data_IF_351177261259
#
_entry.id   IF_351177261259
#
_cell.length_a   1.000
_cell.length_b   1.000
_cell.length_c   1.000
_cell.angle_alpha   90.00
_cell.angle_beta   90.00
_cell.angle_gamma   90.00
#
_symmetry.space_group_name_H-M   'P 1'
#
loop_
_entity.id
_entity.type
_entity.pdbx_description
1 polymer ?
#
# COMPACT_ATOMS: atom_id res chain seq x y z
N UNK A 1 15.90 1.35 19.24
CA UNK A 1 15.06 1.83 17.69
C UNK A 1 14.08 3.03 18.14
N UNK A 2 14.31 4.01 18.11
CA UNK A 2 13.04 5.44 18.29
C UNK A 2 12.06 4.68 17.62
N UNK A 3 10.92 4.87 18.32
CA UNK A 3 9.53 4.12 17.68
C UNK A 3 9.21 5.49 16.45
N UNK A 4 8.76 4.62 15.62
CA UNK A 4 7.90 5.41 14.18
C UNK A 4 6.67 5.31 14.10
N UNK A 5 6.21 6.85 14.08
CA UNK A 5 4.71 7.26 13.51
C UNK A 5 4.46 7.94 12.36
N UNK A 6 3.24 6.79 12.02
CA UNK A 6 2.98 7.32 10.90
C UNK A 6 1.60 8.22 10.46
N UNK A 7 1.71 9.37 10.28
CA UNK A 7 0.35 10.07 9.92
C UNK A 7 0.55 9.97 8.49
N UNK A 8 -1.21 8.86 8.50
CA UNK A 8 -1.71 8.80 7.38
C UNK A 8 -2.51 10.16 6.45
N UNK A 9 -2.51 10.08 5.37
CA UNK A 9 -2.88 10.96 4.84
C UNK A 9 -3.56 10.22 3.13
N UNK A 10 -4.85 10.07 3.22
CA UNK A 10 -5.84 9.64 2.45
C UNK A 10 -5.79 9.89 1.55
N UNK A 11 -5.45 9.84 0.17
CA UNK A 11 -5.31 10.62 -0.97
C UNK A 11 -6.87 9.60 -2.17
N UNK A 12 -7.52 10.00 -2.37
CA UNK A 12 -8.94 9.23 -2.78
C UNK A 12 -8.35 9.14 -4.45
N UNK A 13 -8.63 8.08 -4.64
CA UNK A 13 -9.01 7.45 -6.15
C UNK A 13 -8.38 8.77 -7.84
N UNK A 14 -7.99 9.88 -7.28
CA UNK A 14 -7.99 10.45 -8.31
C UNK A 14 -6.85 10.08 -9.51
N UNK A 15 -5.97 9.62 -9.12
CA UNK A 15 -4.69 8.90 -9.48
C UNK A 15 -4.66 7.41 -10.13
N UNK A 16 -5.82 6.68 -9.91
CA UNK A 16 -5.85 5.44 -10.57
C UNK A 16 -6.90 5.33 -12.20
N UNK A 17 -6.10 5.62 -12.98
CA UNK A 17 -6.81 5.15 -14.53
C UNK A 17 -7.56 3.89 -14.88
N UNK A 18 -7.19 2.69 -13.96
CA UNK A 18 -7.50 1.13 -14.18
C UNK A 18 -8.47 0.91 -12.58
N UNK A 19 -9.63 0.39 -13.15
CA UNK A 19 -10.35 -0.34 -11.70
C UNK A 19 -9.70 -1.66 -11.86
N UNK A 20 -8.99 -1.70 -10.35
CA UNK A 20 -8.09 -3.10 -10.49
C UNK A 20 -10.05 -3.76 -9.97
N UNK A 21 -9.63 -5.22 -10.11
CA UNK A 21 -10.98 -6.15 -9.62
C UNK A 21 -11.35 -6.32 -8.45
N UNK A 22 -10.06 -5.82 -7.83
CA UNK A 22 -10.44 -6.23 -6.14
C UNK A 22 -10.19 -4.60 -5.62
N UNK A 23 -10.71 -3.85 -6.35
CA UNK A 23 -10.24 -2.10 -5.45
C UNK A 23 -11.15 -1.55 -5.37
N UNK A 24 -11.58 -1.27 -4.45
CA UNK A 24 -12.57 -0.05 -4.31
C UNK A 24 -12.55 0.87 -3.06
N UNK A 25 -11.66 2.07 -3.60
CA UNK A 25 -10.97 2.98 -2.96
C UNK A 25 -11.87 3.76 -2.02
N UNK A 26 -12.86 4.05 -3.04
CA UNK A 26 -14.08 4.88 -2.38
C UNK A 26 -14.80 4.55 -0.81
N UNK A 27 -14.84 3.04 -1.01
CA UNK A 27 -15.66 2.21 -0.23
C UNK A 27 -14.54 2.25 1.53
N UNK A 28 -13.10 2.33 0.48
CA UNK A 28 -12.16 1.44 1.86
C UNK A 28 -11.53 2.64 2.74
N UNK A 29 -11.85 3.57 2.41
CA UNK A 29 -11.01 5.18 2.73
C UNK A 29 -12.02 5.47 3.72
N UNK A 30 -13.18 5.52 3.45
CA UNK A 30 -14.50 6.17 4.23
C UNK A 30 -14.40 7.82 3.09
N UNK A 31 -13.21 8.22 2.46
CA UNK A 31 -13.24 9.33 1.83
C UNK A 31 -14.07 9.52 0.51
N UNK A 32 -15.08 10.47 0.90
CA UNK A 32 -15.87 10.63 -0.15
C UNK A 32 -15.74 11.99 -0.98
N UNK A 33 -14.89 12.66 -0.59
CA UNK A 33 -14.59 13.71 -1.33
C UNK A 33 -12.72 13.96 -1.57
N UNK A 34 -12.24 14.92 -2.29
CA UNK A 34 -10.89 15.23 -2.92
C UNK A 34 -10.69 16.18 -1.61
N UNK A 35 -9.56 15.89 -1.26
CA UNK A 35 -8.44 16.01 -0.12
C UNK A 35 -8.04 17.89 -0.56
N UNK A 36 -8.33 18.35 0.53
CA UNK A 36 -7.80 19.84 0.46
C UNK A 36 -6.55 20.12 1.12
N UNK A 37 -5.80 20.89 0.87
CA UNK A 37 -4.76 21.69 1.60
C UNK A 37 -4.68 21.65 3.07
N UNK A 38 -6.09 22.26 3.37
CA UNK A 38 -6.75 22.40 5.00
C UNK A 38 -7.15 21.02 5.56
N UNK A 39 -7.94 20.24 4.97
CA UNK A 39 -7.77 18.53 5.26
C UNK A 39 -6.52 18.06 5.97
N UNK A 40 -5.23 17.92 5.07
CA UNK A 40 -4.14 17.65 5.09
C UNK A 40 -3.23 18.23 5.95
N UNK A 41 -3.66 19.52 6.24
CA UNK A 41 -2.96 20.45 7.87
C UNK A 41 -3.55 20.06 9.00
N UNK A 42 -5.10 19.79 8.96
CA UNK A 42 -5.65 19.25 10.10
C UNK A 42 -5.70 18.01 10.81
N UNK A 43 -5.53 16.61 9.41
CA UNK A 43 -4.91 15.51 10.37
C UNK A 43 -3.62 15.69 10.75
N UNK A 44 -3.05 16.18 9.78
CA UNK A 44 -1.21 16.25 10.32
C UNK A 44 -1.43 16.72 12.05
N UNK A 45 -1.77 18.26 11.83
CA UNK A 45 -2.29 18.64 14.22
C UNK A 45 -2.81 17.96 14.61
N UNK A 46 -3.69 17.08 14.07
CA UNK A 46 -4.74 16.33 14.89
C UNK A 46 -3.74 15.06 15.38
N UNK A 47 -2.69 14.35 14.52
CA UNK A 47 -1.86 13.37 14.69
C UNK A 47 -0.44 13.94 15.44
N UNK A 48 0.01 14.78 15.04
CA UNK A 48 1.21 15.89 16.04
C UNK A 48 0.68 16.22 17.72
N UNK A 49 -0.68 16.14 17.83
CA UNK A 49 -0.67 16.81 19.14
C UNK A 49 -1.26 15.21 19.99
N UNK A 50 -1.50 14.58 19.05
CA UNK A 50 -1.88 12.98 20.11
C UNK A 50 -0.78 12.09 20.17
N UNK A 51 -0.05 12.37 19.96
CA UNK A 51 1.74 11.67 19.49
C UNK A 51 1.89 12.16 20.97
N UNK A 52 2.04 11.67 22.25
CA UNK A 52 2.75 11.99 23.22
C UNK A 52 4.14 11.54 23.06
N UNK A 53 4.81 10.76 22.10
CA UNK A 53 6.57 10.56 22.23
C UNK A 53 7.07 11.64 21.30
N UNK A 54 7.54 13.00 21.88
CA UNK A 54 8.29 13.55 21.43
C UNK A 54 9.34 13.49 20.42
N UNK A 55 10.31 12.38 20.78
CA UNK A 55 11.69 11.87 20.81
C UNK A 55 11.04 10.69 19.25
N UNK A 56 10.10 10.52 19.18
CA UNK A 56 9.68 9.44 18.15
C UNK A 56 9.43 10.18 16.76
N UNK A 57 10.02 9.27 15.72
CA UNK A 57 10.07 9.93 14.03
C UNK A 57 8.49 9.87 13.48
N UNK A 58 8.61 10.51 13.37
CA UNK A 58 6.97 11.26 12.60
C UNK A 58 7.04 10.72 10.68
N UNK A 59 6.35 10.09 10.05
CA UNK A 59 6.39 10.22 8.87
C UNK A 59 4.82 10.37 8.31
N UNK A 60 5.04 11.75 7.47
CA UNK A 60 3.40 11.71 6.72
C UNK A 60 3.74 11.00 5.47
N UNK A 61 2.51 9.91 5.33
CA UNK A 61 2.30 9.27 4.34
C UNK A 61 0.95 9.88 3.41
N UNK A 62 1.25 9.52 2.23
CA UNK A 62 0.12 9.94 1.36
C UNK A 62 -0.22 8.12 0.47
N UNK A 63 -1.15 7.90 1.09
CA UNK A 63 -1.52 6.24 0.64
C UNK A 63 -3.00 6.48 -0.08
N UNK A 64 -3.46 5.41 -0.36
CA UNK A 64 -4.98 5.18 -1.01
C UNK A 64 -4.65 5.21 -2.49
N UNK A 65 -4.79 6.19 -3.55
CA UNK A 65 -4.55 6.08 -4.98
C UNK A 65 -3.40 5.98 -5.25
N UNK A 66 -3.12 6.28 -6.82
CA UNK A 66 -1.77 6.55 -7.29
C UNK A 66 -1.14 7.57 -7.09
N UNK A 67 -0.34 8.24 -5.79
CA UNK A 67 0.00 9.59 -5.68
C UNK A 67 0.63 10.59 -6.70
N UNK A 68 1.36 9.62 -7.65
CA UNK A 68 2.18 10.60 -8.85
C UNK A 68 1.45 10.14 -9.83
N UNK A 69 -0.04 10.04 -9.89
CA UNK A 69 -0.76 10.15 -10.79
C UNK A 69 -2.10 11.07 -10.93
N UNK A 70 -2.04 11.85 -9.98
CA UNK A 70 -3.05 12.86 -9.50
C UNK A 70 -2.44 13.74 -10.40
N UNK A 71 -3.07 15.32 -10.40
CA UNK A 71 -2.72 16.38 -11.29
C UNK A 71 -1.56 16.99 -10.38
N UNK A 72 -0.60 17.36 -11.10
CA UNK A 72 0.58 18.17 -10.60
C UNK A 72 0.96 19.52 -9.79
N UNK A 73 0.04 19.99 -10.17
CA UNK A 73 -0.67 21.16 -9.01
C UNK A 73 -1.02 20.87 -7.84
N UNK A 74 -2.05 19.72 -8.16
CA UNK A 74 -2.20 18.56 -6.71
C UNK A 74 -1.25 18.22 -5.50
N UNK A 75 -0.40 17.03 -6.50
CA UNK A 75 0.76 16.86 -5.79
C UNK A 75 1.30 17.85 -5.03
N UNK A 76 2.08 19.09 -6.04
CA UNK A 76 2.76 19.97 -5.07
C UNK A 76 2.35 20.90 -4.00
N UNK A 77 0.98 20.98 -4.01
CA UNK A 77 0.12 21.66 -2.89
C UNK A 77 0.07 20.70 -1.99
N UNK A 78 -0.15 19.40 -1.96
CA UNK A 78 -0.46 18.60 -0.93
C UNK A 78 1.40 18.44 -0.21
N UNK A 79 2.25 18.30 -1.06
CA UNK A 79 3.78 17.95 -0.92
C UNK A 79 4.21 19.41 0.22
N UNK A 80 3.46 20.34 -0.66
CA UNK A 80 4.14 21.34 0.14
C UNK A 80 3.31 21.64 1.50
N UNK A 81 2.46 21.32 1.87
CA UNK A 81 1.96 21.58 3.19
C UNK A 81 2.69 20.32 4.50
N UNK A 82 3.20 19.13 3.72
CA UNK A 82 3.80 18.19 4.37
C UNK A 82 5.17 18.74 4.31
N UNK A 83 5.89 19.46 3.52
CA UNK A 83 7.30 19.95 3.92
C UNK A 83 7.60 21.02 4.54
N UNK A 84 6.56 21.99 4.87
CA UNK A 84 6.28 23.16 5.85
C UNK A 84 6.83 22.01 6.98
N UNK A 85 5.73 21.34 7.64
CA UNK A 85 6.36 20.26 8.81
C UNK A 85 7.67 20.06 8.73
N UNK A 86 8.16 19.61 7.77
CA UNK A 86 9.53 19.24 7.49
C UNK A 86 10.65 19.98 8.13
N UNK A 87 10.07 21.21 7.28
CA UNK A 87 11.16 23.19 7.84
C UNK A 87 11.30 22.84 9.01
N UNK A 88 9.60 22.83 9.78
CA UNK A 88 9.57 23.32 11.16
C UNK A 88 10.27 22.12 12.12
N UNK A 89 10.99 21.43 11.88
CA UNK A 89 11.64 19.70 12.02
C UNK A 89 9.92 19.46 13.09
N UNK A 90 8.88 19.53 12.97
CA UNK A 90 7.81 18.60 13.75
C UNK A 90 7.61 16.76 12.84
N UNK A 91 8.10 16.97 11.62
CA UNK A 91 8.28 15.85 11.21
C UNK A 91 9.27 15.41 10.64
N UNK A 92 9.87 14.25 10.04
CA UNK A 92 11.34 13.67 9.58
C UNK A 92 11.15 13.43 8.23
N UNK A 93 9.97 12.57 7.92
CA UNK A 93 9.86 12.11 6.77
C UNK A 93 8.86 12.59 6.03
N UNK A 94 8.65 12.40 4.30
CA UNK A 94 7.41 12.08 3.37
C UNK A 94 7.38 10.70 2.78
N UNK A 95 6.63 10.10 3.31
CA UNK A 95 6.18 8.80 1.90
C UNK A 95 5.18 8.52 1.27
N UNK A 96 5.01 8.06 -0.20
CA UNK A 96 4.20 8.06 -1.05
C UNK A 96 3.91 6.78 -1.38
N UNK A 97 2.60 6.10 -1.44
CA UNK A 97 2.22 4.97 -2.68
C UNK A 97 1.84 5.24 -4.00
N UNK A 98 2.23 4.56 -4.78
CA UNK A 98 1.69 4.93 -5.91
C UNK A 98 1.99 3.52 -6.98
N UNK A 99 1.85 3.83 -8.68
CA UNK A 99 1.87 2.79 -9.14
C UNK A 99 3.01 2.69 -9.58
N UNK A 100 3.53 1.41 -10.62
CA UNK A 100 5.13 1.24 -10.76
C UNK A 100 5.20 2.14 -12.48
N UNK A 101 3.99 2.15 -13.38
CA UNK A 101 4.01 2.77 -14.01
C UNK A 101 4.17 4.57 -14.05
N UNK A 102 3.39 5.32 -13.06
CA UNK A 102 4.04 6.61 -12.46
C UNK A 102 5.23 6.68 -11.99
N UNK A 103 5.89 6.33 -12.75
CA UNK A 103 7.52 6.78 -11.99
C UNK A 103 8.55 6.92 -13.22
N UNK A 104 9.04 8.69 -13.58
CA UNK A 104 9.89 8.71 -13.91
C UNK A 104 10.67 9.89 -13.64
N UNK A 105 11.99 9.86 -14.15
CA UNK A 105 12.34 11.07 -13.60
C UNK A 105 12.07 11.96 -13.53
N UNK A 106 11.51 13.30 -13.68
CA UNK A 106 10.54 14.54 -13.38
C UNK A 106 9.69 14.15 -12.22
N UNK A 107 8.76 13.25 -11.97
CA UNK A 107 7.76 13.11 -10.70
C UNK A 107 9.48 12.59 -9.96
N UNK A 108 9.90 12.12 -9.88
CA UNK A 108 11.50 11.96 -9.08
C UNK A 108 12.02 12.78 -8.65
N UNK A 109 12.18 13.70 -9.25
CA UNK A 109 13.05 15.70 -9.34
C UNK A 109 11.93 15.76 -8.39
N UNK A 110 10.82 16.06 -8.43
CA UNK A 110 9.98 16.66 -7.66
C UNK A 110 9.63 16.81 -6.49
N UNK A 111 9.67 15.23 -6.34
CA UNK A 111 9.51 14.23 -4.83
C UNK A 111 10.93 14.26 -4.11
N UNK A 112 11.60 14.72 -4.82
CA UNK A 112 13.46 14.95 -4.27
C UNK A 112 13.26 16.64 -3.64
N UNK A 113 12.44 17.62 -4.15
CA UNK A 113 12.44 18.45 -3.87
C UNK A 113 11.53 19.37 -2.70
N UNK A 114 11.01 18.36 -2.38
CA UNK A 114 10.04 18.33 -1.54
C UNK A 114 10.64 17.14 -0.02
N UNK A 115 11.29 16.77 -0.23
CA UNK A 115 11.90 15.72 0.65
C UNK A 115 11.44 14.60 0.83
N UNK A 116 10.72 14.08 0.00
CA UNK A 116 10.16 12.44 0.01
C UNK A 116 11.45 11.70 0.63
N UNK A 117 11.41 11.00 1.54
CA UNK A 117 12.08 9.40 1.38
C UNK A 117 11.92 7.93 1.56
N UNK A 118 11.02 7.60 1.19
CA UNK A 118 9.99 6.66 0.90
C UNK A 118 9.18 6.80 -0.03
N UNK A 119 8.99 5.59 -1.24
CA UNK A 119 8.32 5.65 -2.66
C UNK A 119 8.19 3.91 -1.84
N UNK A 120 6.54 3.83 -1.97
CA UNK A 120 5.90 2.45 -1.49
C UNK A 120 5.56 2.05 -3.65
N UNK A 121 5.68 1.11 -4.05
CA UNK A 121 5.06 0.67 -4.83
C UNK A 121 4.28 -0.43 -5.16
N UNK A 122 2.97 -0.06 -5.53
CA UNK A 122 1.62 -0.99 -5.95
C UNK A 122 2.17 -2.01 -6.76
N UNK A 123 2.88 -2.76 -6.40
CA UNK A 123 3.58 -4.13 -7.65
C UNK A 123 2.49 -5.10 -7.65
N UNK A 124 1.83 -5.88 -6.31
CA UNK A 124 0.86 -6.98 -6.24
C UNK A 124 1.21 -8.53 -6.74
N UNK A 125 1.79 -8.35 -8.03
CA UNK A 125 2.09 -9.89 -8.39
C UNK A 125 3.37 -9.58 -9.79
N UNK A 126 4.69 -10.28 -9.71
CA UNK A 126 5.42 -10.65 -10.22
C UNK A 126 5.35 -11.27 -12.12
N UNK A 127 3.86 -11.91 -11.87
CA UNK A 127 3.08 -12.54 -12.91
C UNK A 127 2.45 -11.87 -13.96
N UNK A 128 2.50 -11.65 -15.19
CA UNK A 128 2.47 -10.57 -15.88
C UNK A 128 0.60 -10.71 -16.17
N UNK A 129 0.23 -12.29 -16.24
CA UNK A 129 -0.55 -13.18 -16.55
C UNK A 129 -1.72 -12.60 -15.30
N UNK A 130 -1.36 -13.05 -14.08
CA UNK A 130 -1.81 -12.42 -13.03
C UNK A 130 -2.22 -10.48 -12.88
N UNK A 131 -1.21 -10.27 -13.01
CA UNK A 131 -1.79 -8.68 -13.24
C UNK A 131 -2.86 -8.18 -14.00
N UNK A 132 -2.70 -9.03 -15.59
CA UNK A 132 -3.73 -8.66 -16.02
C UNK A 132 -5.20 -9.38 -15.82
N UNK A 133 -5.12 -10.44 -15.14
CA UNK A 133 -6.45 -11.00 -14.92
C UNK A 133 -6.97 -9.39 -13.60
N UNK A 134 -6.06 -9.67 -12.79
CA UNK A 134 -6.31 -8.27 -11.81
C UNK A 134 -6.32 -7.16 -12.38
N UNK A 135 -6.90 -6.46 -13.94
CA UNK A 135 -6.45 -5.65 -14.39
C UNK A 135 -5.76 -4.31 -14.38
N UNK A 136 -4.56 -4.36 -13.62
CA UNK A 136 -3.74 -3.72 -12.86
C UNK A 136 -3.25 -2.73 -13.96
N UNK A 137 -3.27 -3.02 -15.30
CA UNK A 137 -2.83 -2.04 -15.84
C UNK A 137 -1.04 -2.22 -16.45
N UNK A 138 -0.52 -2.33 -15.61
CA UNK A 138 1.33 -2.44 -15.21
C UNK A 138 1.37 -3.68 -15.65
N UNK A 139 3.05 -3.78 -16.21
CA UNK A 139 3.17 -5.02 -16.14
C UNK A 139 4.85 -5.69 -15.26
N UNK A 140 5.54 -6.59 -14.77
CA UNK A 140 6.38 -6.97 -14.26
C UNK A 140 8.11 -5.80 -14.48
N UNK A 141 8.19 -5.70 -15.92
CA UNK A 141 9.19 -4.79 -16.13
C UNK A 141 8.84 -3.67 -16.01
N UNK A 142 7.72 -2.75 -15.75
CA UNK A 142 7.69 -1.50 -15.10
C UNK A 142 7.93 -1.13 -13.61
N UNK A 143 7.51 -2.11 -13.08
CA UNK A 143 8.53 -2.54 -11.53
C UNK A 143 9.62 -2.61 -11.45
N UNK A 144 10.30 -3.29 -12.56
CA UNK A 144 11.69 -3.48 -12.48
C UNK A 144 12.01 -2.67 -12.80
N UNK A 145 11.73 -1.09 -13.91
CA UNK A 145 12.44 0.11 -14.73
C UNK A 145 11.93 1.01 -12.80
N UNK A 146 11.11 1.02 -12.69
CA UNK A 146 10.51 1.61 -11.29
C UNK A 146 11.30 1.84 -10.45
N UNK A 147 11.48 0.79 -10.15
CA UNK A 147 12.41 0.11 -8.75
C UNK A 147 13.95 0.58 -8.31
N UNK A 148 14.52 -0.03 -9.77
CA UNK A 148 15.82 1.01 -10.06
C UNK A 148 15.89 1.76 -10.10
N UNK A 149 15.04 3.08 -11.19
CA UNK A 149 15.09 4.46 -11.11
C UNK A 149 14.86 5.03 -9.79
N UNK A 150 13.88 4.70 -8.72
CA UNK A 150 13.71 5.12 -7.09
C UNK A 150 15.08 4.89 -6.19
N UNK A 151 15.39 3.79 -6.66
CA UNK A 151 17.05 3.27 -5.84
C UNK A 151 17.68 4.37 -6.11
N UNK A 152 17.97 4.44 -7.47
CA UNK A 152 18.90 5.45 -8.26
C UNK A 152 19.12 6.92 -7.67
N UNK A 153 17.72 7.54 -7.83
CA UNK A 153 17.57 8.96 -7.58
C UNK A 153 17.81 8.75 -5.85
N UNK A 154 17.74 7.91 -4.90
CA UNK A 154 18.36 7.91 -3.56
C UNK A 154 17.09 7.53 -2.77
N UNK A 155 16.23 7.11 -3.03
CA UNK A 155 15.04 6.87 -1.95
C UNK A 155 14.99 5.69 -1.74
N UNK A 156 14.26 5.52 -0.14
CA UNK A 156 13.66 4.21 0.14
C UNK A 156 12.70 3.51 -0.75
N UNK A 157 12.81 2.71 -1.50
CA UNK A 157 11.78 1.56 -1.90
C UNK A 157 11.62 1.10 -0.87
N UNK A 158 10.10 1.14 -1.32
CA UNK A 158 9.09 -0.14 -0.86
C UNK A 158 8.17 -0.65 -1.47
N UNK A 159 7.67 -2.05 -1.51
CA UNK A 159 7.40 -2.91 -2.49
C UNK A 159 5.63 -3.39 -0.93
N UNK A 160 4.56 -3.56 -2.07
CA UNK A 160 3.85 -3.82 -1.85
C UNK A 160 3.13 -5.23 -2.83
N UNK A 161 2.83 -6.58 -2.41
CA UNK A 161 2.03 -7.51 -3.02
C UNK A 161 0.96 -7.79 -2.48
N UNK A 162 -0.05 -8.91 -3.41
CA UNK A 162 -0.84 -9.26 -2.60
C UNK A 162 -0.97 -10.71 -2.66
N UNK A 163 -1.86 -11.39 -2.22
CA UNK A 163 -1.89 -13.12 -1.59
C UNK A 163 -3.48 -13.28 -2.16
N UNK A 164 -3.75 -14.59 -2.86
CA UNK A 164 -4.70 -14.64 -3.42
C UNK A 164 -5.35 -14.01 -4.13
N UNK A 165 -4.65 -13.17 -5.42
CA UNK A 165 -5.25 -12.58 -6.48
C UNK A 165 -5.84 -14.01 -7.21
N UNK A 166 -7.14 -13.14 -8.23
CA UNK A 166 -7.80 -13.95 -9.47
C UNK A 166 -6.45 -14.85 -9.82
N UNK A 167 -7.18 -16.37 -10.00
CA UNK A 167 -5.88 -17.54 -11.29
C UNK A 167 -4.45 -17.30 -10.02
N UNK A 168 -4.45 -16.75 -9.13
CA UNK A 168 -2.44 -16.71 -8.83
C UNK A 168 -2.53 -17.84 -7.76
N UNK A 169 -1.58 -18.49 -7.89
CA UNK A 169 -1.12 -19.82 -6.85
C UNK A 169 -0.29 -19.15 -5.74
N UNK A 170 -0.10 -20.49 -4.59
CA UNK A 170 0.91 -20.20 -3.62
C UNK A 170 2.14 -19.95 -4.55
N UNK A 171 2.57 -20.93 -5.59
CA UNK A 171 3.65 -20.89 -6.22
C UNK A 171 3.81 -19.44 -7.14
N UNK A 172 3.13 -18.57 -7.61
CA UNK A 172 3.46 -17.34 -8.41
C UNK A 172 3.56 -16.62 -6.69
N UNK A 173 3.06 -16.21 -5.60
CA UNK A 173 3.09 -15.43 -4.79
C UNK A 173 4.78 -15.82 -4.25
N UNK A 174 5.11 -17.01 -3.90
CA UNK A 174 6.51 -17.22 -3.60
C UNK A 174 7.50 -16.42 -4.35
N UNK A 175 7.01 -16.95 -6.00
CA UNK A 175 8.24 -16.51 -6.69
C UNK A 175 7.94 -15.30 -7.19
N UNK A 176 6.80 -13.77 -6.61
CA UNK A 176 6.59 -12.89 -6.55
C UNK A 176 7.50 -12.67 -5.60
N UNK A 177 7.48 -12.99 -4.67
CA UNK A 177 8.57 -12.74 -3.36
C UNK A 177 10.32 -12.57 -3.11
N UNK A 178 10.40 -14.00 -4.42
CA UNK A 178 11.49 -14.14 -4.49
C UNK A 178 12.14 -13.01 -5.73
N UNK A 179 11.28 -12.60 -6.38
CA UNK A 179 11.90 -11.51 -7.47
C UNK A 179 11.76 -10.01 -6.99
N UNK A 180 10.64 -9.80 -6.16
CA UNK A 180 10.98 -8.63 -5.16
C UNK A 180 12.10 -8.56 -4.57
N UNK A 181 12.83 -9.56 -3.72
CA UNK A 181 13.96 -9.69 -2.92
C UNK A 181 15.32 -9.04 -4.30
N UNK A 182 15.38 -9.95 -5.15
CA UNK A 182 16.41 -9.07 -6.18
C UNK A 182 16.12 -8.14 -6.86
N UNK A 183 15.36 -7.28 -6.71
CA UNK A 183 15.04 -5.84 -7.11
C UNK A 183 15.43 -5.15 -5.21
N UNK A 184 15.68 -5.33 -4.36
CA UNK A 184 16.46 -5.14 -3.18
C UNK A 184 15.49 -3.98 -2.66
N UNK A 185 14.15 -4.28 -2.43
CA UNK A 185 13.72 -2.75 -1.81
C UNK A 185 14.13 -3.28 -0.11
N UNK A 186 13.82 -1.75 1.06
CA UNK A 186 14.34 -1.46 2.09
C UNK A 186 12.94 -2.11 2.56
N UNK A 187 11.60 -2.33 2.29
CA UNK A 187 10.25 -2.45 2.82
C UNK A 187 9.31 -3.59 1.97
N UNK A 188 8.96 -4.44 2.66
CA UNK A 188 7.70 -4.56 1.41
C UNK A 188 6.03 -4.68 2.50
N UNK A 189 5.40 -5.01 2.46
CA UNK A 189 4.17 -4.77 2.62
C UNK A 189 3.20 -5.99 2.15
N UNK A 190 2.48 -7.47 3.01
CA UNK A 190 1.91 -8.24 2.19
C UNK A 190 0.46 -8.23 2.56
N UNK A 191 -0.15 -8.31 1.31
CA UNK A 191 -2.14 -7.74 1.64
C UNK A 191 -2.78 -9.06 0.81
N UNK A 192 -3.22 -9.96 2.19
CA UNK A 192 -3.99 -10.96 1.62
C UNK A 192 -5.15 -10.37 0.99
N UNK A 193 -5.76 -10.78 -0.20
CA UNK A 193 -7.26 -10.17 -1.12
C UNK A 193 -8.18 -10.76 -0.16
N UNK A 194 -8.97 -9.34 0.31
CA UNK A 194 -10.45 -9.53 0.44
C UNK A 194 -11.24 -9.28 -0.88
N UNK A 195 -12.90 -10.24 -0.74
CA UNK A 195 -13.81 -9.09 -1.91
C UNK A 195 -14.13 -8.33 -0.80
N UNK A 196 -14.46 -6.78 -1.34
CA UNK A 196 -14.98 -5.79 -1.01
C UNK A 196 -16.22 -5.34 -1.78
N UNK A 197 -17.11 -5.06 -0.79
CA UNK A 197 -18.49 -4.45 -1.88
C UNK A 197 -18.40 -3.32 -3.20
N UNK A 198 -18.82 -3.79 -3.98
CA UNK A 198 -19.01 -3.00 -5.22
C UNK A 198 -18.03 -2.98 -6.48
N UNK A 199 -17.00 -4.25 -6.05
CA UNK A 199 -16.19 -4.37 -7.04
C UNK A 199 -16.42 -5.99 -7.75
N UNK A 200 -15.48 -5.72 -9.09
CA UNK A 200 -15.63 -6.90 -10.03
C UNK A 200 -15.47 -7.98 -9.20
N UNK A 201 -14.48 -7.99 -8.40
CA UNK A 201 -14.44 -9.25 -7.35
C UNK A 201 -15.33 -10.02 -6.79
N UNK A 202 -16.37 -9.31 -6.30
CA UNK A 202 -17.14 -9.49 -6.00
C UNK A 202 -18.37 -10.18 -6.65
N UNK A 203 -18.50 -9.24 -7.80
CA UNK A 203 -19.37 -10.32 -8.66
C UNK A 203 -18.48 -11.09 -9.31
N UNK A 204 -17.63 -11.25 -9.43
CA UNK A 204 -16.63 -12.94 -9.62
C UNK A 204 -16.77 -14.22 -8.61
N UNK A 205 -17.15 -13.37 -7.23
CA UNK A 205 -17.51 -14.36 -6.20
C UNK A 205 -18.98 -14.86 -5.74
N UNK A 206 -19.70 -14.11 -6.64
CA UNK A 206 -21.08 -14.47 -6.31
C UNK A 206 -21.32 -15.37 -6.87
N UNK A 207 -20.84 -15.25 -8.65
CA UNK A 207 -20.92 -15.68 -10.03
C UNK A 207 -20.03 -16.90 -9.69
N UNK A 208 -19.23 -17.57 -8.83
CA UNK A 208 -18.40 -18.59 -8.18
C UNK A 208 -17.44 -18.62 -9.23
N UNK A 209 -17.09 -17.43 -9.87
CA UNK A 209 -15.79 -17.39 -10.71
C UNK A 209 -14.58 -17.31 -10.43
N UNK A 210 -14.72 -16.79 -8.70
CA UNK A 210 -13.35 -16.39 -7.91
C UNK A 210 -13.11 -16.96 -6.37
N UNK A 211 -12.88 -18.19 -5.72
CA UNK A 211 -12.99 -18.07 -4.77
C UNK A 211 -11.76 -17.47 -3.75
N UNK A 212 -11.90 -16.92 -2.56
CA UNK A 212 -11.04 -16.33 -2.24
C UNK A 212 -10.02 -16.79 -1.04
N UNK A 213 -8.86 -17.20 -0.50
CA UNK A 213 -8.38 -18.07 0.52
C UNK A 213 -9.08 -17.83 2.10
N UNK A 214 -8.92 -18.92 2.45
CA UNK A 214 -9.32 -19.33 4.13
C UNK A 214 -8.46 -18.21 5.02
N UNK A 215 -8.61 -17.82 6.03
CA UNK A 215 -7.38 -17.74 6.74
C UNK A 215 -6.53 -18.27 7.08
N UNK A 216 -6.97 -19.46 7.00
CA UNK A 216 -5.55 -20.69 7.21
C UNK A 216 -4.47 -20.47 6.30
N UNK A 217 -5.84 -20.58 4.94
CA UNK A 217 -4.67 -20.62 3.52
C UNK A 217 -3.68 -19.66 3.23
N UNK A 218 -4.27 -18.24 4.07
CA UNK A 218 -3.60 -16.87 3.95
C UNK A 218 -2.34 -16.57 4.98
N UNK A 219 -2.49 -17.57 6.15
CA UNK A 219 -1.76 -16.95 6.82
C UNK A 219 -0.72 -17.90 6.80
N UNK A 220 -0.68 -19.64 6.24
CA UNK A 220 0.59 -20.24 5.75
C UNK A 220 1.32 -19.85 4.42
N UNK A 221 0.87 -19.16 3.71
CA UNK A 221 1.39 -18.45 2.59
C UNK A 221 2.12 -17.00 3.26
N UNK A 222 1.58 -16.25 4.07
CA UNK A 222 1.93 -15.20 4.22
C UNK A 222 3.44 -15.17 4.96
N UNK A 223 3.28 -16.53 5.73
CA UNK A 223 4.54 -17.21 6.82
C UNK A 223 5.45 -17.48 5.91
N UNK A 224 5.17 -18.34 4.80
CA UNK A 224 6.37 -18.39 3.89
C UNK A 224 7.43 -17.20 3.28
N UNK A 225 6.31 -16.22 2.91
CA UNK A 225 6.78 -14.68 2.42
C UNK A 225 7.54 -14.14 3.10
N UNK A 226 7.10 -14.07 4.75
CA UNK A 226 7.49 -13.06 5.99
C UNK A 226 9.04 -14.30 5.54
N UNK A 227 9.36 -15.15 5.91
CA UNK A 227 10.79 -16.13 5.65
C UNK A 227 12.04 -15.81 5.15
N UNK A 228 10.70 -15.67 3.62
CA UNK A 228 11.71 -15.10 2.52
C UNK A 228 12.57 -13.74 2.64
N UNK A 229 11.33 -12.71 3.27
CA UNK A 229 11.94 -11.15 2.97
C UNK A 229 12.60 -10.60 4.51
N UNK A 230 12.67 -11.64 5.58
CA UNK A 230 13.42 -11.59 6.96
C UNK A 230 14.65 -12.18 6.57
N UNK A 231 15.06 -13.46 5.51
CA UNK A 231 16.44 -14.04 5.21
C UNK A 231 17.25 -12.97 4.50
N UNK A 232 16.21 -12.38 3.93
CA UNK A 232 17.27 -11.04 2.96
C UNK A 232 17.13 -9.36 3.61
N UNK A 233 17.19 -9.73 5.13
CA UNK A 233 16.95 -8.26 5.57
C UNK A 233 16.29 -6.95 4.52
N UNK A 234 14.90 -7.68 4.62
CA UNK A 234 14.15 -6.91 3.86
C UNK A 234 12.99 -6.44 5.09
N UNK A 235 12.79 -5.82 5.22
CA UNK A 235 11.96 -4.99 6.45
C UNK A 235 10.21 -5.61 6.34
N UNK A 236 9.39 -6.08 6.56
CA UNK A 236 8.12 -6.90 6.66
C UNK A 236 7.33 -5.49 7.67
N UNK A 237 6.60 -4.39 6.96
CA UNK A 237 6.66 -3.69 7.65
C UNK A 237 4.79 -3.07 8.41
N UNK A 238 3.89 -4.39 6.97
CA UNK A 238 2.63 -4.58 7.14
C UNK A 238 2.35 -6.31 6.86
N UNK A 239 1.61 -6.82 7.44
CA UNK A 239 1.25 -8.45 7.00
C UNK A 239 -0.62 -8.11 7.59
N UNK A 240 -1.19 -8.48 6.33
CA UNK A 240 -2.95 -7.76 6.49
C UNK A 240 -3.31 -6.38 6.24
N UNK A 241 -4.66 -6.57 5.67
CA UNK A 241 -4.77 -4.62 5.79
C UNK A 241 -5.24 -4.27 7.41
N UNK A 242 -5.47 -3.24 7.74
CA UNK A 242 -5.56 -2.31 8.60
C UNK A 242 -7.24 -2.02 8.90
N UNK A 243 -7.49 -2.75 10.28
CA UNK A 243 -8.45 -2.86 11.03
C UNK A 243 -9.45 -1.08 10.77
N UNK A 244 -10.80 -1.09 10.05
CA UNK A 244 -11.47 0.28 10.45
C UNK A 244 -12.90 -0.46 10.27
N UNK A 245 -13.28 0.68 10.44
CA UNK A 245 -15.05 0.59 10.37
C UNK A 245 -15.48 0.15 9.21
N UNK A 246 -14.68 -0.01 7.98
CA UNK A 246 -14.58 -0.16 6.52
C UNK A 246 -14.39 -1.86 6.39
N UNK A 247 -12.97 -2.03 7.15
CA UNK A 247 -12.25 -3.10 6.92
C UNK A 247 -12.68 -3.59 8.12
N UNK A 248 -13.80 -4.14 8.52
CA UNK A 248 -14.03 -5.23 9.70
C UNK A 248 -14.60 -6.74 9.39
N UNK A 249 -15.37 -7.39 10.45
CA UNK A 249 -15.86 -8.66 10.36
C UNK A 249 -17.25 -8.53 9.07
N UNK A 250 -16.84 -9.46 8.08
CA UNK A 250 -17.67 -9.65 7.33
C UNK A 250 -19.34 -10.00 7.49
N UNK A 251 -20.48 -9.51 7.29
CA UNK A 251 -21.57 -9.16 7.77
C UNK A 251 -21.58 -8.02 8.94
N UNK A 252 -20.50 -7.42 9.50
CA UNK A 252 -21.06 -6.23 10.53
C UNK A 252 -21.80 -5.14 9.13
N UNK A 253 -21.96 -3.89 10.43
CA UNK A 253 -22.92 -2.87 9.78
C UNK A 253 -21.94 -2.02 8.78
N UNK A 254 -21.12 -1.87 9.32
CA UNK A 254 -20.67 -0.73 8.26
C UNK A 254 -19.44 -1.19 7.54
N UNK A 255 -19.15 -3.07 7.83
CA UNK A 255 -17.80 -3.38 6.61
C UNK A 255 -18.34 -3.24 5.45
N UNK A 256 -17.70 -2.94 4.42
CA UNK A 256 -17.18 -3.29 2.89
C UNK A 256 -16.66 -4.85 2.77
N UNK A 257 -16.22 -5.41 3.59
CA UNK A 257 -15.95 -6.75 3.48
C UNK A 257 -16.70 -8.07 3.39
N UNK A 258 -16.87 -8.92 2.14
CA UNK A 258 -18.40 -9.76 1.59
C UNK A 258 -17.61 -10.97 2.16
N UNK A 259 -16.10 -10.87 2.14
CA UNK A 259 -15.42 -12.94 1.96
C UNK A 259 -13.94 -12.41 1.85
N UNK A 260 -13.33 -13.56 2.22
CA UNK A 260 -11.81 -13.81 2.13
C UNK A 260 -11.10 -13.55 3.72
N UNK A 261 -9.99 -14.21 3.52
CA UNK A 261 -9.16 -14.43 5.04
C UNK A 261 -8.73 -12.79 6.02
N UNK A 262 -10.08 -12.54 6.48
CA UNK A 262 -10.35 -11.37 7.23
C UNK A 262 -9.91 -11.70 9.10
N UNK A 263 -8.98 -11.60 9.71
CA UNK A 263 -8.85 -11.21 10.77
C UNK A 263 -8.28 -10.12 11.32
N UNK A 264 -9.22 -9.81 12.97
CA UNK A 264 -8.51 -8.34 13.34
C UNK A 264 -6.94 -9.09 13.90
N UNK A 265 -6.72 -10.01 13.50
CA UNK A 265 -5.24 -10.21 14.60
C UNK A 265 -4.56 -10.98 13.78
N UNK A 266 -4.50 -10.59 11.93
CA UNK A 266 -4.14 -11.47 11.28
C UNK A 266 -2.44 -11.18 11.14
N UNK A 267 -1.89 -10.28 11.47
CA UNK A 267 -0.52 -9.82 11.61
C UNK A 267 0.01 -11.03 12.87
N UNK A 268 -0.68 -11.14 14.11
CA UNK A 268 -0.23 -12.17 15.09
C UNK A 268 -0.56 -13.14 14.58
N UNK A 269 -1.32 -13.88 14.07
CA UNK A 269 -1.53 -15.05 13.51
C UNK A 269 -0.34 -15.29 12.48
N UNK A 270 -0.01 -14.56 11.59
CA UNK A 270 1.41 -14.54 11.02
C UNK A 270 2.19 -15.19 11.67
N UNK A 271 2.92 -13.99 12.67
CA UNK A 271 4.10 -13.63 13.43
C UNK A 271 4.01 -14.90 14.37
N UNK A 272 3.26 -15.39 14.59
CA UNK A 272 3.04 -16.97 15.79
C UNK A 272 3.31 -17.73 15.53
N UNK A 273 2.93 -18.42 14.34
CA UNK A 273 3.46 -19.17 13.37
C UNK A 273 4.62 -19.33 12.74
N UNK A 274 5.12 -18.80 13.29
CA UNK A 274 7.00 -18.08 12.05
C UNK A 274 7.73 -19.60 12.83
#
# INVERSE_FOLDING_TARGET
MKKEYVIPIFVPHLGCPNDCVFCNQKSISGQKKNITKEDAKKTIEYYLENIKDKDGKKEIAFFGGSFTGIEVEKQEELLQVAYEYIKQGQVDNIRISTRPDYINKEILKRLKKYKVKTIELGVQSANDYILKKANRGHNFNDVKKASKLIRWYGFNLGHQMMVGLPESTRIDEINTAKALVKLKPKMVRIYPVLVIKGTKLEQDYIEKNYEPLSVVQAVETCKELVKIFVKHHIDVIRVGLQNTDEISEPGTENSEVVAGPYHPAFRQLVESSL
#
